data_IF_704431443283
#
_entry.id   IF_704431443283
#
_cell.length_a   1.000
_cell.length_b   1.000
_cell.length_c   1.000
_cell.angle_alpha   90.00
_cell.angle_beta   90.00
_cell.angle_gamma   90.00
#
_symmetry.space_group_name_H-M   'P 1'
#
loop_
_entity.id
_entity.type
_entity.pdbx_description
1 polymer ?
#
# COMPACT_ATOMS: atom_id res chain seq x y z
N UNK A 1 -13.99 7.74 -4.01
CA UNK A 1 -12.65 6.88 -4.74
C UNK A 1 -12.02 5.96 -3.53
N UNK A 2 -11.55 5.98 -1.98
CA UNK A 2 -10.89 5.05 -1.19
C UNK A 2 -12.24 4.01 -1.12
N UNK A 3 -13.37 4.22 -0.69
CA UNK A 3 -14.30 3.29 -0.78
C UNK A 3 -14.94 2.42 -1.85
N UNK A 4 -14.61 2.84 -3.20
CA UNK A 4 -14.62 2.27 -4.29
C UNK A 4 -13.90 1.07 -4.44
N UNK A 5 -12.57 1.54 -4.07
CA UNK A 5 -11.40 0.73 -4.03
C UNK A 5 -11.54 -0.31 -3.23
N UNK A 6 -12.21 -0.27 -2.05
CA UNK A 6 -12.55 -1.43 -0.85
C UNK A 6 -13.84 -2.23 -1.49
N UNK A 7 -14.54 -2.02 -2.34
CA UNK A 7 -15.93 -2.92 -2.85
C UNK A 7 -14.80 -3.21 -4.15
N UNK A 8 -14.02 -2.86 -4.65
CA UNK A 8 -13.17 -3.65 -5.96
C UNK A 8 -12.06 -4.89 -5.48
N UNK A 9 -11.48 -4.50 -3.98
CA UNK A 9 -10.88 -5.76 -3.97
C UNK A 9 -11.53 -6.56 -2.66
N UNK A 10 -12.70 -6.40 -2.30
CA UNK A 10 -13.79 -7.09 -1.77
C UNK A 10 -14.27 -8.52 -3.04
N UNK A 11 -14.57 -7.39 -4.14
CA UNK A 11 -15.82 -8.10 -5.14
C UNK A 11 -14.44 -9.17 -5.94
N UNK A 12 -13.22 -8.95 -6.27
CA UNK A 12 -12.30 -9.74 -6.92
C UNK A 12 -11.30 -8.59 -7.28
N UNK A 13 -9.75 -9.27 -6.73
CA UNK A 13 -8.50 -7.97 -7.60
C UNK A 13 -8.13 -8.64 -8.72
N UNK A 14 -8.53 -10.07 -9.43
CA UNK A 14 -8.01 -10.81 -10.83
C UNK A 14 -8.82 -9.80 -11.62
N UNK A 15 -10.39 -9.56 -11.27
CA UNK A 15 -11.07 -9.00 -12.46
C UNK A 15 -10.90 -7.75 -12.54
N UNK A 16 -10.66 -6.95 -11.11
CA UNK A 16 -10.76 -5.44 -11.08
C UNK A 16 -9.31 -4.74 -11.32
N UNK A 17 -8.73 -5.50 -12.10
CA UNK A 17 -7.21 -5.08 -11.82
C UNK A 17 -6.65 -3.51 -12.46
N UNK A 18 -7.62 -3.34 -13.74
CA UNK A 18 -7.58 -1.59 -14.28
C UNK A 18 -7.93 -0.73 -13.37
N UNK A 19 -8.92 -1.17 -13.01
CA UNK A 19 -9.90 -0.04 -12.13
C UNK A 19 -9.50 0.49 -11.04
N UNK A 20 -8.33 -0.82 -10.33
CA UNK A 20 -7.56 -1.04 -8.86
C UNK A 20 -6.23 -0.08 -8.58
N UNK A 21 -5.68 -0.20 -10.56
CA UNK A 21 -4.56 0.52 -10.44
C UNK A 21 -4.99 2.10 -11.09
N UNK A 22 -6.81 2.10 -11.63
CA UNK A 22 -6.76 3.67 -12.11
C UNK A 22 -7.20 4.26 -10.32
N UNK A 23 -7.94 3.88 -9.62
CA UNK A 23 -8.42 4.06 -8.54
C UNK A 23 -6.99 4.84 -7.50
N UNK A 24 -5.91 3.51 -7.59
CA UNK A 24 -4.59 3.83 -6.45
C UNK A 24 -3.71 4.91 -7.58
N UNK A 25 -3.95 5.74 -8.49
CA UNK A 25 -3.43 6.29 -9.17
C UNK A 25 -3.81 7.86 -8.65
N UNK A 26 -5.10 8.07 -8.62
CA UNK A 26 -6.27 9.19 -8.48
C UNK A 26 -6.16 8.85 -6.41
N UNK A 27 -6.33 8.24 -6.05
CA UNK A 27 -5.54 8.11 -4.15
C UNK A 27 -4.00 8.48 -4.51
N UNK A 28 -3.20 8.58 -5.28
CA UNK A 28 -1.66 8.41 -5.19
C UNK A 28 -1.46 10.10 -5.29
N UNK A 29 -2.70 11.04 -6.43
CA UNK A 29 -2.12 12.42 -6.01
C UNK A 29 -3.13 13.07 -5.61
N UNK A 30 -4.09 12.70 -4.88
CA UNK A 30 -4.54 13.49 -3.48
C UNK A 30 -4.29 12.92 -1.55
N UNK A 31 -3.07 12.06 -1.89
CA UNK A 31 -2.38 11.60 -0.58
C UNK A 31 -2.32 12.12 0.78
N UNK A 32 -1.90 13.40 0.41
CA UNK A 32 -1.88 14.48 1.24
C UNK A 32 -2.91 15.54 2.04
N UNK A 33 -3.98 15.29 1.17
CA UNK A 33 -5.32 15.47 1.53
C UNK A 33 -6.15 14.43 2.13
N UNK A 34 -5.88 13.03 2.34
CA UNK A 34 -6.33 12.34 2.72
C UNK A 34 -6.16 12.51 4.72
N UNK A 35 -7.09 12.18 5.18
CA UNK A 35 -6.77 11.90 6.49
C UNK A 35 -6.07 10.94 7.05
N UNK A 36 -5.57 10.99 8.72
CA UNK A 36 -5.08 9.94 8.48
C UNK A 36 -5.22 8.68 8.48
N UNK A 37 -6.81 8.53 9.48
CA UNK A 37 -7.30 7.08 8.85
C UNK A 37 -8.13 6.77 7.61
N UNK A 38 -7.94 7.95 6.53
CA UNK A 38 -8.01 7.42 5.74
C UNK A 38 -6.72 6.77 4.80
N UNK A 39 -5.59 7.17 5.41
CA UNK A 39 -3.93 6.83 4.86
C UNK A 39 -3.90 5.32 5.53
N UNK A 40 -4.41 5.33 6.33
CA UNK A 40 -4.17 3.88 7.40
C UNK A 40 -5.20 2.76 6.46
N UNK A 41 -6.32 3.34 6.29
CA UNK A 41 -7.23 2.51 5.52
C UNK A 41 -6.29 1.79 4.09
N UNK A 42 -6.03 3.62 3.40
CA UNK A 42 -5.56 2.88 2.14
C UNK A 42 -3.96 1.97 1.96
N UNK A 43 -3.45 1.84 3.22
CA UNK A 43 -2.41 0.97 3.47
C UNK A 43 -2.56 -0.24 3.20
N UNK A 44 -3.37 -0.66 4.23
CA UNK A 44 -3.89 -2.18 4.52
C UNK A 44 -4.77 -2.54 2.69
N UNK A 45 -5.26 -2.00 2.30
CA UNK A 45 -5.53 -2.36 0.94
C UNK A 45 -4.30 -2.23 -0.08
N UNK A 46 -3.44 -1.40 0.10
CA UNK A 46 -1.96 -1.67 -0.80
C UNK A 46 -1.22 -2.81 -0.45
N UNK A 47 -1.10 -3.45 1.14
CA UNK A 47 -0.61 -4.37 1.53
C UNK A 47 -1.47 -5.57 1.18
N UNK A 48 -2.73 -5.38 1.01
CA UNK A 48 -3.30 -6.87 0.14
C UNK A 48 -2.85 -7.08 -1.18
N UNK A 49 -3.31 -5.82 -1.99
CA UNK A 49 -3.17 -5.96 -3.06
C UNK A 49 -1.36 -6.61 -3.09
N UNK A 50 -0.14 -6.06 -2.66
CA UNK A 50 0.84 -6.79 -2.75
C UNK A 50 1.22 -7.92 -2.28
N UNK A 51 -0.41 -8.86 -1.62
CA UNK A 51 -0.06 -10.22 -1.38
C UNK A 51 -0.47 -10.89 -2.73
N UNK A 52 -1.44 -10.22 -3.09
CA UNK A 52 -2.37 -11.05 -4.82
C UNK A 52 -1.23 -11.55 -5.71
N UNK A 53 -0.87 -12.85 -6.05
CA UNK A 53 0.27 -12.98 -6.73
C UNK A 53 0.13 -12.54 -8.19
N UNK A 54 -1.11 -12.00 -8.34
CA UNK A 54 -1.09 -11.68 -9.98
C UNK A 54 -1.19 -10.14 -10.02
N UNK A 55 -1.68 -9.17 -9.03
CA UNK A 55 -0.60 -8.22 -9.13
C UNK A 55 0.41 -7.88 -9.41
N UNK A 56 0.47 -6.44 -10.21
CA UNK A 56 1.51 -5.75 -9.97
C UNK A 56 2.14 -4.92 -8.97
N UNK A 57 3.48 -5.74 -8.59
CA UNK A 57 3.77 -5.33 -7.33
C UNK A 57 4.61 -3.99 -7.29
N UNK A 58 5.09 -3.60 -8.42
CA UNK A 58 6.07 -2.53 -8.74
C UNK A 58 4.74 -0.89 -7.86
N UNK A 59 3.75 -0.95 -8.81
CA UNK A 59 2.88 -0.27 -8.07
C UNK A 59 2.80 0.42 -7.30
N UNK A 60 2.36 -0.90 -6.22
CA UNK A 60 1.86 -1.21 -5.16
C UNK A 60 2.62 -0.39 -4.33
N UNK A 61 4.53 -0.99 -4.28
CA UNK A 61 5.51 -0.71 -3.79
C UNK A 61 5.88 0.39 -3.52
N UNK A 62 5.31 1.37 -5.14
CA UNK A 62 5.81 2.60 -4.96
C UNK A 62 4.98 3.32 -4.50
N UNK A 63 3.28 2.96 -4.33
CA UNK A 63 1.94 3.91 -3.62
C UNK A 63 2.34 3.70 -2.13
N UNK A 64 3.02 2.70 -1.63
CA UNK A 64 3.40 2.79 -0.20
C UNK A 64 4.50 3.46 0.10
N UNK A 65 5.40 3.80 -0.80
CA UNK A 65 6.66 4.48 -0.20
C UNK A 65 6.23 5.98 -0.11
N UNK A 66 5.03 6.25 -1.39
CA UNK A 66 4.12 7.80 -1.44
C UNK A 66 3.60 8.01 0.12
N UNK A 67 3.27 7.19 0.25
CA UNK A 67 2.60 7.25 2.38
C UNK A 67 3.11 6.91 3.45
N UNK A 68 4.51 6.94 2.85
CA UNK A 68 5.79 7.13 4.20
C UNK A 68 6.33 8.06 3.88
N UNK A 69 6.14 8.75 3.03
CA UNK A 69 6.64 10.36 2.93
C UNK A 69 5.45 11.18 2.99
N UNK A 70 4.58 10.67 3.04
CA UNK A 70 3.26 11.85 3.37
C UNK A 70 2.80 12.04 4.59
N UNK A 71 3.43 10.74 5.97
CA UNK A 71 3.21 11.31 7.23
C UNK A 71 4.59 11.41 8.19
N UNK A 72 4.49 12.28 9.31
CA UNK A 72 5.61 12.84 9.88
C UNK A 72 6.12 11.35 10.96
N UNK A 73 5.37 9.96 10.92
CA UNK A 73 5.61 9.29 11.88
C UNK A 73 4.88 8.01 11.48
N UNK A 74 5.58 7.29 9.95
CA UNK A 74 5.18 6.43 9.48
C UNK A 74 5.00 5.13 10.15
N UNK A 75 6.02 4.88 10.90
CA UNK A 75 5.96 3.47 11.26
C UNK A 75 4.88 3.25 12.74
N UNK A 76 4.58 5.18 13.28
CA UNK A 76 3.55 4.41 14.32
C UNK A 76 2.38 4.31 13.97
N UNK A 77 2.18 5.54 12.72
CA UNK A 77 0.70 4.86 11.89
C UNK A 77 0.49 4.15 11.05
N UNK A 78 1.85 3.02 10.43
CA UNK A 78 1.10 1.92 9.98
C UNK A 78 1.54 1.08 10.57
N UNK A 79 1.95 0.96 12.13
CA UNK A 79 2.04 -0.04 12.74
C UNK A 79 1.19 -1.93 12.40
N UNK A 80 -0.26 -1.26 12.49
CA UNK A 80 -0.56 -2.44 11.81
C UNK A 80 -0.21 -3.52 10.70
N UNK A 81 -0.25 -3.02 9.64
CA UNK A 81 0.42 -3.35 8.23
C UNK A 81 1.76 -3.79 8.40
N UNK A 82 2.40 -3.22 9.42
CA UNK A 82 4.21 -3.70 9.91
C UNK A 82 4.56 -5.02 9.45
N UNK A 83 3.34 -5.89 9.77
CA UNK A 83 4.04 -7.43 10.69
C UNK A 83 3.84 -8.54 9.05
N UNK A 84 2.63 -7.69 8.13
CA UNK A 84 2.66 -8.21 7.12
C UNK A 84 3.63 -8.34 6.01
N UNK A 85 3.62 -7.06 5.82
CA UNK A 85 4.92 -6.11 4.80
C UNK A 85 6.53 -6.75 5.39
N UNK A 86 6.90 -7.49 6.42
CA UNK A 86 8.00 -7.57 7.45
C UNK A 86 8.11 -9.62 6.73
N UNK A 87 6.40 -10.14 6.48
CA UNK A 87 6.46 -11.22 6.00
C UNK A 87 7.26 -11.18 4.72
N UNK A 88 6.30 -10.51 3.89
CA UNK A 88 6.07 -10.37 2.32
C UNK A 88 8.27 -9.83 2.19
N UNK A 89 8.80 -9.10 2.88
CA UNK A 89 10.05 -8.94 2.20
C UNK A 89 10.69 -9.88 2.59
N UNK A 90 10.71 -11.00 3.77
CA UNK A 90 11.21 -12.98 3.92
C UNK A 90 11.01 -13.17 2.62
N UNK A 91 9.83 -13.27 2.08
CA UNK A 91 9.11 -14.16 1.02
C UNK A 91 9.60 -13.90 -0.28
N UNK A 92 9.61 -12.30 -0.58
CA UNK A 92 10.13 -11.55 -1.98
C UNK A 92 11.59 -11.47 -2.39
N UNK A 93 11.94 -12.34 -2.49
CA UNK A 93 13.74 -12.14 -2.96
C UNK A 93 13.63 -10.93 -3.92
N UNK A 94 12.88 -10.49 -4.64
CA UNK A 94 12.90 -9.54 -5.90
C UNK A 94 12.48 -8.13 -5.26
N UNK A 95 11.63 -7.97 -4.05
CA UNK A 95 11.12 -7.05 -3.63
C UNK A 95 11.70 -6.85 -1.77
N UNK A 96 12.65 -7.21 -1.61
CA UNK A 96 12.52 -7.56 -0.31
C UNK A 96 13.46 -5.96 0.16
N UNK A 97 14.39 -6.04 -1.03
CA UNK A 97 15.24 -4.54 -0.35
C UNK A 97 14.15 -3.05 -0.67
N UNK A 98 13.15 -3.58 -1.20
CA UNK A 98 12.19 -2.12 -1.24
C UNK A 98 10.90 -1.97 -0.09
N UNK A 99 10.79 -3.21 0.32
CA UNK A 99 9.72 -3.37 1.43
C UNK A 99 10.43 -2.95 2.84
N UNK A 100 11.64 -3.23 2.85
CA UNK A 100 12.32 -3.38 4.07
C UNK A 100 12.44 -2.15 4.33
N UNK A 101 12.96 -1.23 3.63
CA UNK A 101 12.77 0.38 4.02
C UNK A 101 11.53 0.71 4.32
N UNK A 102 10.28 0.29 4.10
CA UNK A 102 9.11 0.52 4.43
C UNK A 102 9.12 0.10 6.25
N UNK A 103 9.91 -1.44 6.40
CA UNK A 103 9.14 -1.34 7.88
C UNK A 103 10.50 -0.95 8.86
N UNK A 104 11.37 -0.52 8.20
CA UNK A 104 12.60 -0.12 9.20
C UNK A 104 13.50 0.91 9.08
N UNK A 105 13.03 1.91 8.51
CA UNK A 105 13.34 3.41 8.17
C UNK A 105 11.72 4.06 8.98
N UNK A 106 12.63 5.38 9.88
CA UNK A 106 11.13 5.54 10.36
C UNK A 106 10.99 7.00 9.91
N UNK A 107 12.18 7.73 9.57
CA UNK A 107 12.80 9.26 8.52
C UNK A 107 13.40 8.88 7.59
N UNK A 108 13.25 9.88 6.69
CA UNK A 108 13.90 10.79 6.30
C UNK A 108 13.61 12.68 6.53
#
# INVERSE_FOLDING_TARGET
MLGMTEELVESSISINKDKLLFCGTILGLVLLVLSKPQRQRWVSLLVELLMDEDFPKQPVIWRLRLLWLADDDPLRTYAAVRQQLRLYAKSASKWETDVKLLTDCSCC
#
